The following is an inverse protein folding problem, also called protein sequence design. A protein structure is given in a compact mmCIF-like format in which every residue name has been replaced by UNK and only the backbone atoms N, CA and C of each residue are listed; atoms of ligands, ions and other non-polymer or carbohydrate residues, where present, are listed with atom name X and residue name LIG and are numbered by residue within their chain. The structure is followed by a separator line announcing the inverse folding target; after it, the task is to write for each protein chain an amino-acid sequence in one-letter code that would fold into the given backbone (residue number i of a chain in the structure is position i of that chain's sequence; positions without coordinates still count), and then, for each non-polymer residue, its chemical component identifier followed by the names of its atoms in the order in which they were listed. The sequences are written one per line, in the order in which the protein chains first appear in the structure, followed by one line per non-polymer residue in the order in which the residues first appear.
data_IF_466252214451
#
_entry.id   IF_466252214451
#
_cell.length_a   1.000
_cell.length_b   1.000
_cell.length_c   1.000
_cell.angle_alpha   90.00
_cell.angle_beta   90.00
_cell.angle_gamma   90.00
#
_symmetry.space_group_name_H-M   'P 1'
#
loop_
_entity.id
_entity.type
_entity.pdbx_description
1 polymer ?
#
# COMPACT_ATOMS: atom_id res chain seq x y z
N UNK A 1 -15.40 26.04 6.40
CA UNK A 1 -16.36 25.41 5.82
C UNK A 1 -15.27 24.04 5.77
N UNK A 2 -15.71 23.11 6.89
CA UNK A 2 -15.21 21.75 6.99
C UNK A 2 -15.82 21.18 5.28
N UNK A 3 -14.97 20.94 4.45
CA UNK A 3 -14.83 19.70 3.39
C UNK A 3 -15.20 18.61 3.60
N UNK A 4 -16.06 18.04 3.88
CA UNK A 4 -16.34 16.71 4.38
C UNK A 4 -15.92 15.63 3.13
N UNK A 5 -14.54 15.75 3.28
CA UNK A 5 -13.65 14.53 2.35
C UNK A 5 -14.67 13.49 2.53
N UNK A 6 -15.26 12.82 1.69
CA UNK A 6 -16.10 11.39 1.46
C UNK A 6 -15.07 10.37 1.28
N UNK A 7 -14.77 10.04 2.73
CA UNK A 7 -13.92 9.11 2.76
C UNK A 7 -14.29 7.45 1.79
N UNK A 8 -13.68 7.06 0.76
CA UNK A 8 -13.49 5.86 0.32
C UNK A 8 -13.86 4.66 0.77
N UNK A 9 -14.86 4.00 0.26
CA UNK A 9 -15.40 3.06 1.30
C UNK A 9 -14.54 1.51 0.49
N UNK A 10 -13.43 1.24 1.48
CA UNK A 10 -12.69 0.12 1.57
C UNK A 10 -13.31 -1.29 1.43
N UNK A 11 -13.14 -2.26 0.28
CA UNK A 11 -13.51 -3.42 0.23
C UNK A 11 -12.58 -4.44 0.38
N UNK A 12 -12.78 -5.80 0.80
CA UNK A 12 -11.35 -6.75 1.29
C UNK A 12 -10.99 -7.09 0.04
N UNK A 13 -9.66 -6.78 -0.55
CA UNK A 13 -9.19 -7.27 -1.48
C UNK A 13 -8.58 -6.16 -2.21
N UNK A 14 -9.30 -4.82 -2.13
CA UNK A 14 -9.14 -3.69 -3.11
C UNK A 14 -7.69 -3.14 -2.55
N UNK A 15 -6.72 -2.76 -3.85
CA UNK A 15 -5.75 -2.52 -3.62
C UNK A 15 -5.69 -0.42 -4.08
N UNK A 16 -5.32 0.08 -2.94
CA UNK A 16 -6.05 1.33 -2.77
C UNK A 16 -4.60 2.27 -2.84
N UNK A 17 -4.52 3.54 -3.73
CA UNK A 17 -3.29 4.10 -4.37
C UNK A 17 -3.79 5.54 -3.58
N UNK A 18 -3.37 6.41 -2.23
CA UNK A 18 -3.63 7.59 -2.30
C UNK A 18 -2.20 8.57 -2.58
N UNK A 19 -3.04 9.31 -3.77
CA UNK A 19 -1.86 10.44 -3.80
C UNK A 19 -2.26 11.91 -3.49
N UNK A 20 -0.72 12.45 -2.63
CA UNK A 20 -0.81 13.87 -1.90
C UNK A 20 -1.80 14.60 -2.97
N UNK A 21 -2.62 15.64 -2.62
CA UNK A 21 -3.20 16.79 -2.72
C UNK A 21 -1.73 17.63 -2.82
N UNK A 22 -1.32 17.64 -3.78
CA UNK A 22 0.14 19.07 -4.28
C UNK A 22 -0.30 20.69 -3.92
N UNK A 23 -1.76 20.58 -4.30
CA UNK A 23 -2.71 22.21 -4.54
C UNK A 23 -2.84 22.77 -2.82
N UNK A 24 -2.80 21.48 -1.90
CA UNK A 24 -3.62 21.56 -0.87
C UNK A 24 -2.35 22.96 0.17
N UNK A 25 -2.56 23.72 0.71
CA UNK A 25 -1.81 24.92 1.17
C UNK A 25 -0.56 25.43 0.47
N UNK A 26 -0.84 25.63 -0.48
CA UNK A 26 -0.16 25.68 -1.41
C UNK A 26 -0.88 27.18 -2.70
N UNK A 27 -1.61 26.88 -2.84
CA UNK A 27 -3.09 27.80 -3.46
C UNK A 27 -3.58 28.89 -2.18
N UNK A 28 -4.21 29.93 -3.21
CA UNK A 28 -5.11 31.11 -2.16
C UNK A 28 -6.26 30.37 -2.00
N UNK A 29 -6.71 30.98 -1.04
CA UNK A 29 -8.47 29.83 -0.75
C UNK A 29 -9.54 29.79 -1.84
N UNK A 30 -9.49 31.21 -2.33
CA UNK A 30 -10.24 31.54 -3.12
C UNK A 30 -9.70 30.75 -4.84
N UNK A 31 -8.63 30.17 -5.22
CA UNK A 31 -8.26 29.49 -6.23
C UNK A 31 -8.19 28.02 -5.98
N UNK A 32 -8.07 27.37 -4.86
CA UNK A 32 -7.39 26.08 -4.57
C UNK A 32 -8.43 25.22 -5.27
N UNK A 33 -9.87 25.24 -5.21
CA UNK A 33 -10.83 24.36 -5.56
C UNK A 33 -10.54 24.09 -7.05
N UNK A 34 -10.53 25.07 -8.33
CA UNK A 34 -10.43 25.12 -9.29
C UNK A 34 -9.00 24.04 -9.58
N UNK A 35 -7.48 24.51 -8.86
CA UNK A 35 -6.34 24.44 -9.15
C UNK A 35 -6.01 22.25 -8.58
N UNK A 36 -7.26 22.28 -7.37
CA UNK A 36 -7.27 21.01 -6.96
C UNK A 36 -8.13 20.14 -7.99
N UNK A 37 -8.94 20.67 -8.64
CA UNK A 37 -9.60 20.00 -9.35
C UNK A 37 -9.28 19.43 -11.09
N UNK A 38 -8.06 20.82 -11.26
CA UNK A 38 -7.17 20.41 -12.41
C UNK A 38 -5.93 19.70 -11.95
N UNK A 39 -5.59 19.52 -11.34
CA UNK A 39 -4.82 18.25 -10.55
C UNK A 39 -5.20 16.84 -10.78
N UNK A 40 -6.46 16.72 -10.30
CA UNK A 40 -7.51 15.56 -10.05
C UNK A 40 -7.26 15.25 -11.72
N UNK A 41 -7.67 16.09 -12.23
CA UNK A 41 -8.21 15.48 -14.26
C UNK A 41 -6.67 14.96 -14.54
N UNK A 42 -5.38 16.00 -14.15
CA UNK A 42 -4.37 15.31 -14.38
C UNK A 42 -3.15 14.35 -14.37
N UNK A 43 -3.99 13.49 -13.03
CA UNK A 43 -3.78 12.43 -12.45
C UNK A 43 -4.54 11.42 -12.90
N UNK A 44 -5.99 11.58 -13.69
CA UNK A 44 -6.63 10.72 -14.04
C UNK A 44 -5.73 10.69 -15.60
N UNK A 45 -5.47 11.65 -16.21
CA UNK A 45 -4.96 11.44 -17.56
C UNK A 45 -3.47 10.61 -17.39
N UNK A 46 -3.03 11.38 -16.25
CA UNK A 46 -1.77 10.35 -16.38
C UNK A 46 -1.75 8.68 -16.08
N UNK A 47 -2.64 8.34 -15.10
CA UNK A 47 -2.32 7.53 -15.01
C UNK A 47 -3.71 6.14 -15.32
N UNK A 48 -4.21 6.74 -15.90
CA UNK A 48 -6.10 6.05 -17.31
C UNK A 48 -6.93 5.40 -15.59
N UNK A 49 -6.95 6.00 -14.83
CA UNK A 49 -7.97 5.89 -14.00
C UNK A 49 -8.45 6.69 -13.37
N UNK A 50 -9.77 6.56 -12.80
CA UNK A 50 -10.49 7.83 -12.23
C UNK A 50 -10.08 7.68 -10.59
N UNK A 51 -9.85 8.85 -10.10
CA UNK A 51 -9.60 9.57 -8.54
C UNK A 51 -10.99 10.26 -8.21
N UNK A 52 -11.22 9.70 -6.35
CA UNK A 52 -11.73 10.48 -5.65
C UNK A 52 -10.90 10.51 -4.67
N UNK A 53 -12.12 11.93 -4.12
CA UNK A 53 -11.36 12.93 -3.25
C UNK A 53 -11.22 12.04 -1.43
N UNK A 54 -10.53 11.87 -0.99
CA UNK A 54 -10.11 11.25 0.68
C UNK A 54 -9.44 12.02 1.53
N UNK A 55 -9.50 11.83 2.94
CA UNK A 55 -8.10 12.42 3.61
C UNK A 55 -7.62 11.57 4.22
N UNK A 56 -6.39 11.29 4.22
CA UNK A 56 -5.46 10.37 4.53
C UNK A 56 -4.64 10.80 5.81
N UNK A 57 -5.20 12.19 6.69
CA UNK A 57 -4.30 12.16 7.77
C UNK A 57 -5.53 12.85 9.15
N UNK A 58 -5.44 11.73 10.07
CA UNK A 58 -6.58 11.87 11.07
C UNK A 58 -5.90 13.20 12.02
N UNK A 59 -6.72 14.25 12.22
CA UNK A 59 -6.58 15.25 12.96
C UNK A 59 -5.55 16.32 12.32
N UNK A 60 -4.90 15.87 11.35
CA UNK A 60 -3.74 17.47 10.60
C UNK A 60 -4.31 17.12 9.30
N UNK A 61 -5.42 16.95 8.94
CA UNK A 61 -6.21 16.54 7.84
C UNK A 61 -4.68 16.91 6.23
N UNK A 62 -5.00 15.81 5.99
CA UNK A 62 -4.03 15.45 4.59
C UNK A 62 -5.08 15.28 3.15
N UNK A 63 -5.61 15.94 2.05
CA UNK A 63 -6.36 15.61 1.64
C UNK A 63 -5.61 14.93 0.41
N UNK A 64 -6.16 14.21 -0.39
CA UNK A 64 -5.53 13.17 -1.36
C UNK A 64 -6.50 12.52 -2.00
N UNK A 65 -5.93 11.96 -3.18
CA UNK A 65 -6.96 11.61 -3.75
C UNK A 65 -6.73 10.07 -4.42
N UNK A 66 -7.57 9.35 -3.82
CA UNK A 66 -7.48 7.86 -3.85
C UNK A 66 -7.69 7.16 -5.70
N UNK A 67 -7.05 6.45 -6.15
CA UNK A 67 -7.19 5.47 -6.93
C UNK A 67 -7.47 4.02 -6.54
N UNK A 68 -8.54 3.53 -7.14
CA UNK A 68 -8.64 2.11 -6.67
C UNK A 68 -8.38 1.26 -7.99
N UNK A 69 -7.13 -0.15 -7.75
CA UNK A 69 -6.50 -0.42 -8.78
C UNK A 69 -8.02 -1.70 -8.62
N UNK A 70 -8.63 -1.59 -9.91
CA UNK A 70 -9.73 -2.92 -10.05
C UNK A 70 -9.29 -3.14 -11.50
N UNK A 71 -9.05 -4.76 -11.19
CA UNK A 71 -8.87 -5.86 -12.61
C UNK A 71 -9.90 -5.30 -13.64
N UNK A 72 -10.08 -6.04 -14.72
CA UNK A 72 -10.85 -5.51 -15.46
C UNK A 72 -11.99 -6.67 -15.58
N UNK A 73 -11.74 -7.95 -14.47
CA UNK A 73 -12.75 -9.19 -14.62
C UNK A 73 -13.80 -8.72 -13.34
N UNK A 74 -15.15 -9.71 -13.46
CA UNK A 74 -15.78 -9.83 -12.14
C UNK A 74 -15.67 -10.50 -10.95
N UNK A 75 -14.30 -11.08 -10.69
CA UNK A 75 -13.30 -10.75 -10.15
C UNK A 75 -12.03 -10.66 -9.96
N UNK A 76 -10.88 -9.65 -10.05
CA UNK A 76 -9.25 -10.13 -10.80
C UNK A 76 -8.83 -11.27 -10.11
N UNK A 77 -8.13 -12.07 -10.64
CA UNK A 77 -7.21 -12.95 -9.90
C UNK A 77 -6.08 -12.09 -9.05
N UNK A 78 -5.96 -11.51 -8.80
CA UNK A 78 -5.24 -11.02 -7.81
C UNK A 78 -5.66 -10.76 -6.30
N UNK A 79 -7.39 -10.58 -6.13
CA UNK A 79 -7.75 -10.28 -5.16
C UNK A 79 -8.04 -11.97 -4.10
N UNK A 80 -7.91 -12.61 -4.73
CA UNK A 80 -7.78 -14.25 -4.41
C UNK A 80 -6.64 -14.60 -4.07
N UNK A 81 -5.33 -13.62 -4.97
CA UNK A 81 -3.85 -14.24 -4.57
C UNK A 81 -4.03 -13.65 -2.89
N UNK A 82 -4.27 -11.96 -2.58
CA UNK A 82 -4.05 -11.03 -1.74
C UNK A 82 -4.41 -11.78 -0.38
N UNK A 83 -6.17 -13.15 -0.56
CA UNK A 83 -6.75 -13.25 0.17
C UNK A 83 -6.40 -14.22 1.10
N UNK A 84 -5.71 -15.21 0.04
CA UNK A 84 -4.63 -16.42 0.16
C UNK A 84 -3.53 -15.97 0.89
N UNK A 85 -3.01 -14.84 0.64
CA UNK A 85 -1.66 -14.59 1.45
C UNK A 85 -2.03 -14.24 3.06
N UNK A 86 -3.08 -13.13 3.28
CA UNK A 86 -3.64 -12.86 4.49
C UNK A 86 -3.91 -13.45 5.51
N UNK A 87 -4.31 -15.27 4.31
CA UNK A 87 -5.04 -16.43 5.43
C UNK A 87 -3.96 -16.94 6.09
N UNK A 88 -2.03 -16.72 5.68
CA UNK A 88 -1.18 -17.47 5.78
C UNK A 88 -1.27 -18.29 5.49
N UNK A 89 -2.04 -18.83 4.19
CA UNK A 89 -1.41 -20.02 3.24
C UNK A 89 -0.46 -19.51 2.30
N UNK A 90 1.23 -20.55 2.46
CA UNK A 90 1.91 -20.92 0.88
C UNK A 90 1.15 -20.44 0.18
N UNK A 91 2.02 -19.55 -0.70
CA UNK A 91 1.94 -19.57 -2.06
C UNK A 91 2.48 -20.07 -3.03
N UNK A 92 2.56 -20.72 -4.37
CA UNK A 92 3.58 -21.29 -4.90
C UNK A 92 3.51 -20.68 -6.08
N UNK A 93 2.13 -20.61 -7.43
CA UNK A 93 1.63 -19.84 -8.63
C UNK A 93 1.69 -18.32 -7.76
N UNK A 94 1.66 -17.95 -9.94
CA UNK A 94 1.31 -16.71 -10.03
C UNK A 94 2.23 -15.19 -9.16
N UNK A 95 2.97 -15.85 -8.97
CA UNK A 95 4.22 -14.66 -8.10
C UNK A 95 4.97 -13.91 -9.32
N UNK A 96 4.61 -14.25 -10.82
CA UNK A 96 4.76 -13.22 -11.50
C UNK A 96 3.40 -12.16 -11.04
N UNK A 97 2.23 -12.62 -10.85
CA UNK A 97 1.45 -11.38 -11.10
C UNK A 97 1.69 -10.27 -9.84
N UNK A 98 2.90 -10.80 -9.05
CA UNK A 98 2.74 -10.08 -7.69
C UNK A 98 3.74 -8.61 -8.87
N UNK A 99 4.94 -9.21 -9.12
CA UNK A 99 5.74 -8.51 -9.73
C UNK A 99 5.28 -7.20 -10.61
N UNK A 100 4.61 -8.07 -11.26
CA UNK A 100 3.48 -7.07 -12.53
C UNK A 100 2.80 -5.74 -11.80
N UNK A 101 1.97 -6.50 -10.92
CA UNK A 101 1.15 -5.61 -9.81
C UNK A 101 2.12 -4.47 -9.45
N UNK A 102 3.12 -4.63 -8.70
CA UNK A 102 4.21 -4.30 -7.84
C UNK A 102 5.05 -2.55 -8.80
N UNK A 103 4.92 -3.35 -10.71
CA UNK A 103 5.64 -2.30 -11.40
C UNK A 103 4.51 -1.35 -11.58
N UNK A 104 3.06 -1.87 -11.89
CA UNK A 104 2.05 -0.79 -11.63
C UNK A 104 1.89 0.09 -10.89
N UNK A 105 1.98 -0.37 -9.32
CA UNK A 105 2.01 0.42 -8.29
C UNK A 105 3.21 1.74 -8.17
N UNK A 106 4.82 1.16 -8.91
CA UNK A 106 5.41 2.16 -8.41
C UNK A 106 5.65 2.80 -9.96
N UNK A 107 4.74 2.61 -10.72
CA UNK A 107 4.37 3.75 -12.06
C UNK A 107 4.22 5.06 -11.34
N UNK A 108 3.20 5.33 -9.86
CA UNK A 108 2.66 6.10 -9.42
C UNK A 108 3.57 6.68 -8.63
N UNK A 109 4.74 6.40 -8.39
CA UNK A 109 6.16 6.82 -7.34
C UNK A 109 6.70 8.46 -7.51
N UNK A 110 6.17 9.01 -8.87
CA UNK A 110 6.27 10.06 -9.24
C UNK A 110 5.64 11.37 -8.42
N UNK A 111 4.97 10.80 -7.64
CA UNK A 111 3.67 11.63 -7.09
C UNK A 111 4.29 11.06 -5.69
N UNK A 112 4.03 12.07 -4.74
CA UNK A 112 3.80 11.74 -3.01
C UNK A 112 2.81 10.39 -3.10
N UNK A 113 3.07 8.88 -2.46
CA UNK A 113 1.97 8.31 -2.34
C UNK A 113 2.08 7.28 -1.08
N UNK A 114 0.50 6.95 -0.66
CA UNK A 114 0.25 5.85 0.43
C UNK A 114 -0.09 4.83 0.23
N UNK A 115 -0.60 3.97 0.54
CA UNK A 115 -1.30 2.40 -0.26
C UNK A 115 -1.69 2.06 1.17
N UNK A 116 -2.89 1.24 1.30
CA UNK A 116 -3.40 0.86 1.91
C UNK A 116 -2.75 -1.05 2.38
N UNK A 117 -3.21 -1.93 2.99
CA UNK A 117 -2.61 -2.88 3.20
C UNK A 117 -2.07 -3.58 2.04
N UNK A 118 -3.12 -4.23 1.50
CA UNK A 118 -2.82 -4.80 -0.01
C UNK A 118 -1.88 -4.37 -0.86
N UNK A 119 -1.97 -2.81 -1.25
CA UNK A 119 -0.70 -2.07 -2.09
C UNK A 119 0.30 -2.41 -1.15
N UNK A 120 0.84 -2.46 0.05
CA UNK A 120 2.03 -2.20 0.73
C UNK A 120 2.40 -3.87 0.95
N UNK A 121 1.47 -4.56 0.50
CA UNK A 121 1.99 -6.23 0.74
C UNK A 121 2.52 -6.98 -0.67
N UNK A 122 1.88 -5.62 -1.71
CA UNK A 122 2.71 -5.98 -3.21
C UNK A 122 3.79 -5.50 -3.12
N UNK A 123 4.60 -4.05 -2.89
CA UNK A 123 5.63 -3.94 -2.56
C UNK A 123 6.75 -4.68 -1.53
N UNK A 124 5.78 -5.29 0.06
CA UNK A 124 6.65 -6.21 0.69
C UNK A 124 7.17 -7.56 -0.19
N UNK A 125 5.98 -8.20 -1.04
CA UNK A 125 6.53 -9.20 -1.85
C UNK A 125 7.51 -8.97 -2.66
N UNK A 126 7.89 -7.94 -3.61
CA UNK A 126 8.57 -7.35 -4.59
C UNK A 126 9.72 -7.18 -4.07
N UNK A 127 9.77 -6.48 -2.87
CA UNK A 127 11.40 -6.67 -2.24
C UNK A 127 11.92 -7.60 -1.84
N UNK A 128 10.97 -9.13 -1.40
CA UNK A 128 11.94 -9.89 -0.71
C UNK A 128 12.44 -10.46 -2.37
N UNK A 129 11.37 -10.64 -3.71
CA UNK A 129 12.07 -11.42 -4.58
C UNK A 129 12.91 -10.55 -4.99
N UNK A 130 13.47 -8.92 -4.75
CA UNK A 130 14.88 -8.32 -4.89
C UNK A 130 15.64 -8.96 -4.34
N UNK A 131 15.52 -9.02 -3.13
CA UNK A 131 16.70 -9.62 -1.83
C UNK A 131 16.82 -11.56 -1.91
N UNK A 132 16.04 -11.83 -2.61
CA UNK A 132 16.09 -13.20 -2.60
C UNK A 132 17.06 -13.33 -4.33
N UNK A 133 17.49 -12.11 -5.22
CA UNK A 133 17.30 -12.10 -6.75
C UNK A 133 16.87 -12.97 -8.19
N UNK A 134 15.49 -12.95 -7.34
CA UNK A 134 14.35 -13.99 -8.23
C UNK A 134 12.62 -13.99 -7.44
N UNK A 135 12.50 -15.05 -8.37
CA UNK A 135 10.95 -15.89 -7.66
C UNK A 135 11.28 -16.42 -7.11
N UNK A 136 10.84 -16.93 -5.55
CA UNK A 136 10.78 -18.05 -5.17
C UNK A 136 10.21 -18.82 -5.38
N UNK A 137 10.23 -20.37 -4.78
CA UNK A 137 9.19 -21.14 -4.93
C UNK A 137 7.99 -21.49 -4.73
N UNK A 138 8.01 -20.66 -2.87
CA UNK A 138 7.01 -20.66 -1.81
C UNK A 138 6.90 -19.07 -1.55
N UNK A 139 6.24 -18.21 -1.17
CA UNK A 139 5.88 -17.21 0.09
C UNK A 139 4.68 -17.54 0.88
N UNK A 140 4.76 -16.88 2.07
CA UNK A 140 4.13 -16.98 3.23
C UNK A 140 4.02 -16.05 3.94
N UNK A 141 2.67 -15.00 3.94
CA UNK A 141 2.94 -14.14 5.17
C UNK A 141 2.68 -14.66 6.42
N UNK A 142 3.35 -14.30 7.61
CA UNK A 142 3.69 -14.65 8.97
C UNK A 142 2.88 -14.14 9.73
N UNK A 143 3.27 -13.05 9.68
CA UNK A 143 2.85 -11.57 10.83
C UNK A 143 2.50 -10.61 9.44
N UNK A 144 1.45 -9.33 10.22
CA UNK A 144 1.43 -8.58 9.36
C UNK A 144 1.01 -7.09 10.94
N UNK A 145 1.25 -6.24 11.06
CA UNK A 145 0.70 -5.06 12.19
C UNK A 145 0.97 -3.57 11.19
N UNK A 146 0.64 -2.87 11.45
CA UNK A 146 0.85 -0.81 11.52
C UNK A 146 1.57 -0.58 12.68
N UNK A 147 2.44 -0.06 12.23
CA UNK A 147 2.98 1.02 13.47
C UNK A 147 2.77 2.50 13.13
N UNK A 148 2.86 3.63 14.03
CA UNK A 148 3.04 4.94 13.30
C UNK A 148 4.20 4.98 12.91
N UNK A 149 4.48 6.40 12.43
CA UNK A 149 5.64 6.53 11.09
C UNK A 149 6.86 6.93 12.03
N UNK A 150 6.59 7.61 13.57
CA UNK A 150 7.16 8.01 14.64
C UNK A 150 8.29 7.29 15.07
N UNK A 151 8.01 5.57 14.74
CA UNK A 151 8.02 4.51 15.27
C UNK A 151 9.56 4.08 14.72
N UNK A 152 10.78 4.12 15.10
CA UNK A 152 11.83 3.61 13.90
C UNK A 152 12.11 2.26 13.84
N UNK A 153 11.67 1.48 14.84
CA UNK A 153 12.34 -0.07 15.11
C UNK A 153 11.72 -1.20 14.72
N UNK A 154 12.41 -1.33 13.30
CA UNK A 154 12.15 -2.76 13.01
C UNK A 154 12.93 -4.11 13.14
N UNK A 155 13.83 -3.96 14.20
CA UNK A 155 13.96 -5.12 14.86
C UNK A 155 13.26 -6.08 15.81
N UNK A 156 11.91 -5.23 16.15
CA UNK A 156 10.78 -5.58 17.06
C UNK A 156 9.85 -6.61 16.18
N UNK A 157 9.95 -7.74 16.34
CA UNK A 157 8.80 -8.83 16.25
C UNK A 157 7.50 -8.26 15.74
N UNK A 158 6.45 -7.87 14.48
CA UNK A 158 5.03 -8.25 14.81
C UNK A 158 5.04 -9.98 15.70
N UNK A 159 3.76 -9.26 16.52
CA UNK A 159 3.18 -10.56 17.28
C UNK A 159 2.72 -11.60 15.97
N UNK A 160 2.79 -12.82 16.39
CA UNK A 160 2.24 -13.84 14.79
C UNK A 160 1.14 -14.34 14.90
N UNK A 161 0.46 -12.85 14.82
CA UNK A 161 -0.74 -12.48 13.91
C UNK A 161 -1.08 -11.43 12.98
N UNK A 162 -2.33 -11.97 12.00
CA UNK A 162 -2.09 -10.93 10.72
C UNK A 162 -3.53 -9.76 11.12
N UNK A 163 -2.89 -9.00 11.86
CA UNK A 163 -3.51 -8.05 12.04
C UNK A 163 -4.70 -7.51 11.14
N UNK A 164 -5.38 -6.66 11.53
CA UNK A 164 -6.55 -6.04 10.89
C UNK A 164 -6.28 -4.93 9.99
N UNK A 165 -6.92 -4.30 8.91
CA UNK A 165 -6.22 -3.48 8.32
C UNK A 165 -6.83 -2.10 9.02
N UNK A 166 -6.11 -0.98 9.34
CA UNK A 166 -6.69 0.55 9.31
C UNK A 166 -7.37 1.40 8.28
N UNK A 167 -8.22 2.00 8.39
CA UNK A 167 -9.05 2.41 7.56
C UNK A 167 -8.05 4.00 6.85
N UNK A 168 -8.95 4.34 5.66
CA UNK A 168 -7.95 5.48 4.97
C UNK A 168 -6.98 6.45 5.05
N UNK A 169 -8.29 6.69 6.36
CA UNK A 169 -7.92 8.21 6.92
C UNK A 169 -6.97 8.30 7.44
N UNK A 170 -6.17 6.90 7.88
CA UNK A 170 -4.71 6.81 8.59
C UNK A 170 -3.77 6.43 7.76
N UNK A 171 -4.07 6.34 6.61
CA UNK A 171 -2.61 5.97 5.77
C UNK A 171 -1.39 7.17 5.70
N UNK A 172 -1.57 8.20 5.64
CA UNK A 172 -0.71 9.29 6.45
C UNK A 172 0.46 9.52 7.49
N UNK A 173 -0.39 8.32 8.25
CA UNK A 173 0.48 8.42 9.56
C UNK A 173 1.12 6.65 10.19
N UNK A 174 0.77 5.82 9.08
CA UNK A 174 1.12 4.67 9.64
C UNK A 174 2.15 4.17 8.26
N UNK A 175 2.83 3.11 9.34
CA UNK A 175 3.59 2.03 8.11
C UNK A 175 3.38 0.34 8.22
N UNK A 176 3.24 -0.10 7.46
CA UNK A 176 2.87 -1.55 7.39
C UNK A 176 4.27 -2.29 7.20
N UNK A 177 4.58 -3.04 8.65
CA UNK A 177 5.21 -3.92 8.62
C UNK A 177 4.87 -5.67 8.28
N UNK A 178 5.50 -5.98 7.45
CA UNK A 178 5.29 -7.36 6.86
C UNK A 178 6.38 -8.55 7.61
N UNK A 179 5.96 -9.85 7.95
CA UNK A 179 6.81 -10.85 8.09
C UNK A 179 6.27 -11.89 7.09
N UNK A 180 7.48 -12.42 6.07
CA UNK A 180 7.17 -13.01 5.13
C UNK A 180 8.29 -14.12 5.28
N UNK A 181 7.49 -15.44 5.18
CA UNK A 181 8.25 -16.41 4.73
C UNK A 181 8.72 -16.78 3.27
N UNK A 182 9.77 -16.81 2.44
CA UNK A 182 10.26 -17.14 1.72
C UNK A 182 11.37 -18.31 1.08
N UNK A 183 10.54 -19.79 0.65
CA UNK A 183 11.87 -20.75 0.62
C UNK A 183 12.82 -21.04 1.61
N UNK A 184 11.89 -21.08 2.90
CA UNK A 184 12.28 -21.42 4.51
C UNK A 184 12.91 -20.08 4.94
N UNK A 185 13.52 -19.11 4.48
CA UNK A 185 13.72 -17.57 4.91
C UNK A 185 12.89 -16.67 5.46
N UNK A 186 13.42 -16.35 6.67
CA UNK A 186 12.42 -15.08 6.87
C UNK A 186 13.21 -14.16 6.49
N UNK A 187 11.80 -12.92 6.19
CA UNK A 187 11.94 -11.38 6.30
C UNK A 187 10.92 -10.13 6.81
N UNK A 188 11.51 -9.82 7.31
CA UNK A 188 10.91 -8.53 7.79
C UNK A 188 10.61 -7.30 6.35
N UNK A 189 9.44 -6.90 6.62
CA UNK A 189 9.36 -5.67 5.72
C UNK A 189 8.35 -4.39 5.87
N UNK A 190 9.15 -3.45 5.88
CA UNK A 190 8.64 -2.31 6.18
C UNK A 190 8.26 -1.27 4.93
N UNK A 191 6.77 -1.19 4.73
CA UNK A 191 6.36 -0.06 3.82
C UNK A 191 5.81 0.71 4.10
N UNK A 192 6.55 1.81 3.70
CA UNK A 192 6.00 3.50 4.34
C UNK A 192 5.76 4.62 3.11
N UNK A 193 4.56 4.30 2.54
CA UNK A 193 4.37 4.56 1.36
C UNK A 193 4.82 4.45 -0.12
N UNK A 194 5.88 5.24 -0.71
CA UNK A 194 7.12 4.72 -1.39
C UNK A 194 7.99 4.18 -1.13
N UNK A 195 8.49 4.16 0.14
CA UNK A 195 9.98 3.41 0.89
C UNK A 195 9.62 2.22 1.18
N UNK A 196 10.47 1.63 1.10
CA UNK A 196 10.44 0.01 1.59
C UNK A 196 11.54 -0.10 1.89
N UNK A 197 11.89 -1.25 2.91
CA UNK A 197 13.30 -1.29 3.85
C UNK A 197 12.84 -2.74 4.09
N UNK A 198 13.68 -3.88 3.69
CA UNK A 198 13.80 -5.29 4.19
C UNK A 198 14.87 -5.94 5.14
N UNK A 199 14.62 -6.81 5.88
CA UNK A 199 15.77 -7.17 7.19
C UNK A 199 15.22 -8.69 6.71
N UNK A 200 16.83 -9.44 6.00
CA UNK A 200 16.81 -10.48 6.23
C UNK A 200 16.68 -11.28 7.26
N UNK A 201 15.92 -12.17 8.02
CA UNK A 201 16.02 -13.01 9.11
C UNK A 201 16.87 -13.93 9.45
N UNK A 202 18.07 -14.22 10.45
CA UNK A 202 18.53 -15.65 10.53
C UNK A 202 17.87 -16.17 10.97
N UNK A 203 17.76 -17.62 10.89
CA UNK A 203 16.66 -18.83 11.82
C UNK A 203 17.79 -19.01 13.22
N UNK A 204 17.62 -18.63 13.89
CA UNK A 204 18.04 -18.94 15.30
C UNK A 204 17.61 -20.74 15.37
N UNK A 205 19.06 -21.66 15.22
CA UNK A 205 18.93 -22.95 15.21
C UNK A 205 18.57 -23.35 16.55
#
# INVERSE_FOLDING_TARGET
MSDEFLQPTEHDGQILIAVVDETYAVSEDDAWARDREAYRKSLEAEFDLPFCDADIGPGASLPAFVALLQGTAIVPAWVLLSAALFLGKPLQENLKAWRDMAAKIRSFFKRPVFLNRQGAAVLAVEAVFNEMGGLPHTIQLIGYRTMHIAEEDLATPPEESIGEALPTLYLGFIRHIFEIKADGVRFRVSVDGRKVAILRLEEFQ
#
